data_IF_864715448864
#
_entry.id   IF_864715448864
#
_cell.length_a   1.000
_cell.length_b   1.000
_cell.length_c   1.000
_cell.angle_alpha   90.00
_cell.angle_beta   90.00
_cell.angle_gamma   90.00
#
_symmetry.space_group_name_H-M   'P 1'
#
loop_
_entity.id
_entity.type
_entity.pdbx_description
1 polymer ?
#
# COMPACT_ATOMS: atom_id res chain seq x y z
N UNK A 1 -26.29 -21.59 -38.59
CA UNK A 1 -25.65 -22.33 -39.34
C UNK A 1 -24.05 -22.23 -39.03
N UNK A 2 -23.60 -23.32 -38.76
CA UNK A 2 -22.25 -24.12 -38.82
C UNK A 2 -22.03 -24.70 -37.11
N UNK A 3 -22.76 -25.57 -37.40
CA UNK A 3 -21.51 -26.60 -35.67
C UNK A 3 -20.46 -26.92 -36.30
N UNK A 4 -19.10 -27.29 -35.05
CA UNK A 4 -18.32 -28.42 -35.70
C UNK A 4 -18.73 -28.82 -34.28
N UNK A 5 -18.22 -30.06 -34.13
CA UNK A 5 -18.28 -30.87 -32.95
C UNK A 5 -17.03 -31.80 -33.51
N UNK A 6 -15.98 -32.05 -32.18
CA UNK A 6 -15.35 -32.60 -32.23
C UNK A 6 -15.36 -33.50 -30.91
N UNK A 7 -15.68 -34.77 -30.99
CA UNK A 7 -15.47 -35.87 -30.15
C UNK A 7 -14.12 -36.42 -29.77
N UNK A 8 -13.87 -36.68 -28.49
CA UNK A 8 -12.29 -37.15 -28.09
C UNK A 8 -12.97 -38.38 -27.56
N UNK A 9 -12.55 -39.62 -27.60
CA UNK A 9 -12.89 -40.66 -27.21
C UNK A 9 -12.28 -41.15 -25.50
N UNK A 10 -12.61 -41.34 -24.71
CA UNK A 10 -12.30 -42.12 -23.60
C UNK A 10 -11.64 -43.46 -23.94
N UNK A 11 -10.17 -43.75 -23.45
CA UNK A 11 -9.86 -45.39 -23.36
C UNK A 11 -9.40 -45.29 -21.79
N UNK A 12 -10.09 -46.27 -20.86
CA UNK A 12 -9.15 -46.82 -19.96
C UNK A 12 -8.31 -47.62 -20.08
N UNK A 13 -7.42 -48.10 -18.95
CA UNK A 13 -6.87 -48.93 -18.59
C UNK A 13 -6.45 -48.93 -17.21
N UNK A 14 -6.51 -50.14 -16.97
CA UNK A 14 -6.90 -50.49 -14.95
C UNK A 14 -4.92 -50.95 -15.22
N UNK A 15 -4.29 -50.82 -13.81
CA UNK A 15 -3.26 -51.45 -13.30
C UNK A 15 -3.21 -50.95 -11.98
N UNK A 16 -3.65 -52.31 -11.05
CA UNK A 16 -3.60 -53.00 -9.99
C UNK A 16 -2.16 -52.97 -9.70
N UNK A 17 -1.17 -53.24 -8.67
CA UNK A 17 -0.20 -53.87 -8.27
C UNK A 17 0.23 -53.64 -6.96
N UNK A 18 0.07 -53.92 -6.21
CA UNK A 18 0.86 -53.62 -4.67
C UNK A 18 2.14 -54.04 -4.89
N UNK A 19 3.12 -53.35 -3.99
CA UNK A 19 4.24 -54.13 -3.40
C UNK A 19 4.87 -52.93 -2.31
N UNK A 20 5.12 -53.36 -1.25
CA UNK A 20 5.63 -52.97 -0.45
C UNK A 20 7.39 -52.76 -0.43
N UNK A 21 8.21 -51.84 -0.29
CA UNK A 21 9.61 -51.83 -0.26
C UNK A 21 9.65 -50.75 0.74
N UNK A 22 10.79 -50.72 1.68
CA UNK A 22 11.46 -50.41 2.91
C UNK A 22 12.21 -49.05 2.25
N UNK A 23 12.31 -48.32 3.85
CA UNK A 23 13.51 -47.16 3.04
C UNK A 23 14.79 -47.11 3.73
N UNK A 24 15.73 -47.45 2.62
CA UNK A 24 16.66 -47.62 3.14
C UNK A 24 17.38 -45.80 3.63
N UNK A 25 18.19 -46.14 4.92
CA UNK A 25 18.92 -45.30 5.20
C UNK A 25 19.98 -44.72 4.99
N UNK A 26 20.68 -43.58 4.35
CA UNK A 26 21.60 -43.11 4.03
C UNK A 26 22.54 -42.16 4.72
N UNK A 27 23.43 -43.36 5.64
CA UNK A 27 24.67 -42.64 6.23
C UNK A 27 26.03 -43.40 5.57
N UNK A 28 25.97 -42.73 4.42
CA UNK A 28 27.58 -43.10 3.53
C UNK A 28 28.26 -42.25 3.14
N UNK A 29 29.56 -40.99 3.77
CA UNK A 29 29.93 -39.88 3.18
C UNK A 29 30.79 -40.58 1.53
N UNK A 30 31.05 -41.70 1.64
CA UNK A 30 31.82 -42.36 0.10
C UNK A 30 31.25 -42.22 -1.26
N UNK A 31 30.15 -41.77 -1.35
CA UNK A 31 28.98 -42.38 -2.69
C UNK A 31 29.27 -41.29 -3.31
N UNK A 32 29.42 -40.15 -3.20
CA UNK A 32 29.56 -38.95 -3.88
C UNK A 32 30.59 -38.53 -5.18
N UNK A 33 31.47 -39.61 -5.45
CA UNK A 33 32.41 -39.28 -6.17
C UNK A 33 32.46 -39.98 -7.39
N UNK A 34 31.21 -40.47 -8.24
CA UNK A 34 31.29 -40.72 -9.59
C UNK A 34 29.51 -40.51 -10.11
N UNK A 35 29.97 -39.33 -10.29
CA UNK A 35 28.64 -38.55 -11.55
C UNK A 35 28.70 -37.05 -11.58
N UNK A 36 30.31 -36.62 -12.15
CA UNK A 36 29.91 -35.89 -13.14
C UNK A 36 30.45 -35.37 -14.42
N UNK A 37 30.13 -35.08 -15.61
CA UNK A 37 31.23 -34.87 -16.73
C UNK A 37 31.67 -33.41 -16.75
N UNK A 38 32.92 -33.47 -17.23
CA UNK A 38 33.73 -32.30 -17.17
C UNK A 38 33.18 -31.44 -18.20
N UNK A 39 32.83 -30.00 -16.78
CA UNK A 39 32.57 -28.68 -17.92
C UNK A 39 33.83 -28.19 -17.11
N UNK A 40 34.30 -27.31 -18.06
CA UNK A 40 35.85 -26.52 -17.32
C UNK A 40 35.22 -25.52 -17.31
N UNK A 41 36.66 -25.15 -16.54
CA UNK A 41 37.26 -24.03 -15.82
C UNK A 41 36.56 -22.69 -15.47
N UNK A 42 35.08 -22.50 -14.86
CA UNK A 42 34.78 -20.54 -14.70
C UNK A 42 34.49 -21.02 -13.14
N UNK A 43 35.32 -21.02 -12.13
CA UNK A 43 35.71 -20.54 -11.17
C UNK A 43 35.53 -19.27 -10.96
N UNK A 44 34.59 -18.11 -11.29
CA UNK A 44 34.72 -17.33 -10.89
C UNK A 44 33.96 -16.95 -8.93
N UNK A 45 35.41 -17.03 -8.69
CA UNK A 45 35.53 -16.56 -7.06
C UNK A 45 34.65 -15.46 -6.07
N UNK A 46 33.11 -15.83 -6.14
CA UNK A 46 32.67 -15.06 -5.25
C UNK A 46 33.59 -14.69 -4.13
N UNK A 47 33.99 -13.93 -3.85
CA UNK A 47 35.00 -13.17 -2.75
C UNK A 47 34.16 -12.77 -2.05
N UNK A 48 34.03 -13.03 -0.30
CA UNK A 48 32.48 -12.71 0.13
C UNK A 48 33.14 -11.05 0.26
N UNK A 49 31.86 -10.13 -0.28
CA UNK A 49 32.04 -8.90 -0.31
C UNK A 49 32.60 -8.40 1.52
N UNK A 50 34.12 -7.63 1.45
CA UNK A 50 34.17 -7.11 2.96
C UNK A 50 33.66 -6.30 2.79
N UNK A 51 33.51 -5.61 4.28
CA UNK A 51 32.68 -4.97 5.08
C UNK A 51 33.68 -3.40 5.26
N UNK A 52 33.92 -3.00 3.93
CA UNK A 52 34.54 -1.95 3.39
C UNK A 52 33.41 -1.19 2.77
N UNK A 53 32.90 0.34 3.11
CA UNK A 53 32.01 0.88 2.39
C UNK A 53 31.11 0.31 2.02
N UNK A 54 29.94 0.64 3.16
CA UNK A 54 28.87 1.06 3.14
C UNK A 54 28.22 2.84 2.73
N UNK A 55 29.15 3.06 1.79
CA UNK A 55 28.76 3.89 1.12
C UNK A 55 27.51 4.03 0.29
N UNK A 56 26.25 4.94 0.50
CA UNK A 56 25.26 5.23 -0.35
C UNK A 56 25.04 4.26 -1.12
N UNK A 57 24.08 3.31 -0.53
CA UNK A 57 23.52 2.36 -1.84
C UNK A 57 22.41 3.06 -2.12
N UNK A 58 21.91 3.28 -3.76
CA UNK A 58 21.34 4.04 -4.10
C UNK A 58 19.96 3.25 -3.99
N UNK A 59 18.69 3.83 -3.79
CA UNK A 59 17.30 3.20 -3.63
C UNK A 59 16.95 2.46 -4.93
N UNK A 60 15.88 1.22 -5.13
CA UNK A 60 15.89 1.09 -6.05
C UNK A 60 15.03 1.83 -7.62
N UNK A 61 14.79 3.27 -7.07
CA UNK A 61 14.36 4.21 -7.51
C UNK A 61 15.39 5.50 -7.71
N UNK A 62 16.70 5.26 -7.43
CA UNK A 62 17.52 6.15 -7.35
C UNK A 62 17.37 6.87 -8.92
N UNK A 63 18.02 8.02 -9.57
CA UNK A 63 18.07 8.98 -10.45
C UNK A 63 16.45 9.12 -11.13
N UNK A 64 15.50 8.20 -10.23
CA UNK A 64 13.72 8.32 -11.38
C UNK A 64 13.36 9.86 -10.62
N UNK A 65 13.08 10.79 -11.65
CA UNK A 65 12.47 12.48 -11.06
C UNK A 65 10.98 12.36 -11.21
N UNK A 66 10.57 12.59 -10.53
CA UNK A 66 8.66 12.23 -10.29
C UNK A 66 8.42 14.09 -9.95
N UNK A 67 7.64 14.44 -10.68
CA UNK A 67 6.99 15.61 -10.39
C UNK A 67 5.21 15.50 -10.08
N UNK A 68 5.22 15.56 -8.92
CA UNK A 68 4.13 15.32 -7.69
C UNK A 68 3.34 16.35 -7.86
N UNK A 69 2.38 16.91 -8.91
CA UNK A 69 0.79 17.86 -8.42
C UNK A 69 -0.03 17.18 -7.94
N UNK A 70 -0.08 16.17 -7.40
CA UNK A 70 -1.16 15.97 -6.35
C UNK A 70 -0.86 16.26 -4.89
N UNK A 71 -2.93 16.24 -4.35
CA UNK A 71 -2.99 17.12 -2.98
C UNK A 71 -3.71 15.73 -2.29
N UNK A 72 -4.07 16.04 -0.82
CA UNK A 72 -4.61 15.10 -0.36
C UNK A 72 -3.94 14.19 0.15
N UNK A 73 -4.48 13.03 0.06
CA UNK A 73 -3.55 11.79 0.39
C UNK A 73 -3.18 10.81 -0.25
N UNK A 74 -4.39 10.24 -1.16
CA UNK A 74 -3.87 9.09 -2.15
C UNK A 74 -2.29 9.04 -3.47
N UNK A 75 -2.19 10.08 -3.92
CA UNK A 75 -1.19 10.92 -4.82
C UNK A 75 -0.23 10.84 -3.92
N UNK A 76 -0.36 12.03 -2.86
CA UNK A 76 1.23 12.38 -1.77
C UNK A 76 1.38 11.19 -1.43
N UNK A 77 0.87 10.36 -1.13
CA UNK A 77 1.71 8.90 -0.58
C UNK A 77 1.96 7.85 -1.42
N UNK A 78 1.05 8.36 -3.07
CA UNK A 78 1.90 7.11 -3.37
C UNK A 78 3.06 7.80 -4.12
N UNK A 79 3.47 9.05 -4.32
CA UNK A 79 5.11 9.88 -4.44
C UNK A 79 5.72 9.05 -3.56
N UNK A 80 5.38 9.59 -1.79
CA UNK A 80 6.14 9.42 -1.28
C UNK A 80 6.27 7.76 -1.03
N UNK A 81 5.70 6.53 -1.30
CA UNK A 81 6.07 5.36 -1.44
C UNK A 81 7.62 5.73 -2.61
N UNK A 82 7.48 5.93 -3.40
CA UNK A 82 8.74 6.14 -4.40
C UNK A 82 9.60 6.89 -4.14
N UNK A 83 9.83 8.07 -3.09
CA UNK A 83 10.88 8.48 -2.48
C UNK A 83 11.40 7.87 -1.67
N UNK A 84 10.87 7.40 -1.06
CA UNK A 84 11.49 6.25 0.54
C UNK A 84 12.44 5.14 -0.70
N UNK A 85 12.27 4.78 -2.02
CA UNK A 85 12.59 3.80 -2.65
C UNK A 85 13.35 4.62 -3.52
N UNK A 86 14.01 6.24 -3.17
CA UNK A 86 15.25 6.41 -3.86
C UNK A 86 15.09 7.23 -4.79
N UNK A 87 13.28 7.76 -5.25
CA UNK A 87 13.29 8.79 -6.20
C UNK A 87 13.18 10.23 -6.07
N UNK A 88 13.88 11.11 -7.07
CA UNK A 88 13.42 12.59 -6.69
C UNK A 88 12.46 13.38 -6.82
N UNK A 89 11.66 13.17 -5.55
CA UNK A 89 10.20 13.88 -5.81
C UNK A 89 9.55 15.37 -5.65
N UNK A 90 9.31 15.91 -6.32
CA UNK A 90 9.32 17.33 -6.56
C UNK A 90 7.83 17.66 -6.01
N UNK A 91 7.65 18.10 -4.71
CA UNK A 91 6.17 18.20 -4.76
C UNK A 91 5.58 19.72 -5.27
N UNK A 92 4.87 19.60 -6.17
CA UNK A 92 4.07 20.44 -6.39
C UNK A 92 2.73 21.54 -5.97
N UNK A 93 3.30 22.62 -5.42
CA UNK A 93 1.98 23.41 -4.49
C UNK A 93 1.78 24.95 -4.57
N UNK A 94 0.32 25.03 -4.41
CA UNK A 94 0.18 26.32 -4.45
C UNK A 94 0.67 27.44 -3.32
N UNK A 95 1.29 28.51 -3.85
CA UNK A 95 1.66 30.03 -3.39
C UNK A 95 0.68 29.93 -2.05
N UNK A 96 1.83 30.14 -0.61
CA UNK A 96 0.81 30.67 0.16
C UNK A 96 0.23 29.74 1.34
N UNK A 97 -0.67 28.79 0.44
CA UNK A 97 -1.08 28.14 1.42
C UNK A 97 -0.95 26.46 1.37
N UNK A 98 -0.42 25.85 0.43
CA UNK A 98 0.48 24.65 0.19
C UNK A 98 -0.86 24.00 -0.29
N UNK A 99 -0.83 22.24 -0.31
CA UNK A 99 -1.59 21.78 -0.14
C UNK A 99 -2.45 21.57 1.58
N UNK A 100 -3.59 21.61 0.90
CA UNK A 100 -4.63 21.70 1.93
C UNK A 100 -4.56 20.27 3.06
N UNK A 101 -3.96 19.21 3.17
CA UNK A 101 -3.24 18.43 4.42
C UNK A 101 -2.32 19.13 5.42
N UNK A 102 -1.61 20.69 4.55
CA UNK A 102 -0.83 20.82 6.00
C UNK A 102 -1.30 21.39 7.09
N UNK A 103 -3.17 21.61 6.63
CA UNK A 103 -3.55 22.23 8.06
C UNK A 103 -4.45 21.46 8.35
N UNK A 104 -4.47 19.70 7.78
CA UNK A 104 -5.36 19.37 8.79
C UNK A 104 -4.95 17.85 10.06
N UNK A 105 -6.02 18.34 10.97
CA UNK A 105 -5.79 18.23 12.61
C UNK A 105 -4.38 18.56 13.28
N UNK A 106 -4.11 17.58 13.73
CA UNK A 106 -2.89 17.23 14.67
C UNK A 106 -1.87 17.86 13.90
N UNK A 107 -1.07 19.34 14.21
CA UNK A 107 -0.47 19.75 13.57
C UNK A 107 0.81 20.43 14.85
N UNK A 108 1.82 20.68 14.59
CA UNK A 108 3.12 20.97 14.91
C UNK A 108 3.75 22.21 14.02
N UNK A 109 4.10 23.51 14.29
CA UNK A 109 5.25 24.09 13.17
C UNK A 109 4.46 24.35 11.90
N UNK A 110 3.09 24.72 12.11
CA UNK A 110 2.11 24.80 10.71
C UNK A 110 2.27 23.19 9.42
N UNK A 111 2.71 22.26 10.02
CA UNK A 111 2.52 21.23 9.79
C UNK A 111 1.75 20.16 10.20
N UNK A 112 0.09 19.51 9.25
CA UNK A 112 0.05 18.33 10.27
C UNK A 112 0.89 17.00 10.16
N UNK A 113 0.35 16.03 11.17
CA UNK A 113 0.68 15.00 11.30
C UNK A 113 0.83 14.35 10.21
N UNK A 114 -0.53 14.23 9.65
CA UNK A 114 -0.89 13.77 8.10
C UNK A 114 0.02 13.88 7.09
N UNK A 115 0.37 15.10 6.93
CA UNK A 115 1.30 15.77 5.79
C UNK A 115 2.75 15.25 6.33
N UNK A 116 3.45 15.54 7.27
CA UNK A 116 4.56 14.63 7.82
C UNK A 116 4.70 13.20 7.45
N UNK A 117 3.37 12.46 7.75
CA UNK A 117 3.59 11.33 7.15
C UNK A 117 3.64 10.82 5.97
N UNK A 118 3.03 11.68 5.21
CA UNK A 118 2.92 11.12 3.55
C UNK A 118 3.95 11.61 2.04
N UNK A 119 4.70 12.86 3.02
CA UNK A 119 5.31 14.01 2.26
C UNK A 119 6.98 13.76 2.65
N UNK A 120 7.30 12.61 3.10
CA UNK A 120 8.76 12.55 3.51
C UNK A 120 9.62 12.45 2.11
N UNK A 121 10.76 12.30 2.13
CA UNK A 121 11.81 12.45 1.33
C UNK A 121 11.38 13.37 -0.36
N UNK A 122 10.67 14.61 -0.09
CA UNK A 122 10.31 15.02 -1.03
C UNK A 122 10.97 16.56 -1.15
N UNK A 123 10.96 17.61 -2.49
CA UNK A 123 11.52 18.89 -2.37
C UNK A 123 10.18 19.22 -2.65
N UNK A 124 10.13 20.67 -2.39
CA UNK A 124 8.54 21.48 -2.49
C UNK A 124 8.93 22.74 -2.94
N UNK A 125 8.10 22.91 -4.23
CA UNK A 125 8.26 23.51 -5.27
C UNK A 125 6.68 24.43 -5.31
N UNK A 126 6.85 25.65 -4.23
CA UNK A 126 5.77 26.56 -4.01
C UNK A 126 5.39 27.51 -5.74
N UNK A 127 4.51 26.86 -6.38
CA UNK A 127 4.34 27.83 -7.64
C UNK A 127 2.83 28.20 -8.01
N UNK A 128 2.72 29.42 -8.75
CA UNK A 128 1.30 29.37 -8.89
C UNK A 128 1.09 29.06 -10.61
N UNK A 129 0.54 27.95 -10.36
CA UNK A 129 -0.12 27.11 -12.04
C UNK A 129 -1.28 28.51 -13.16
N UNK A 130 -1.46 29.30 -12.16
CA UNK A 130 -2.30 30.06 -13.36
C UNK A 130 -1.58 31.42 -13.81
N UNK A 131 -0.24 31.56 -13.34
CA UNK A 131 1.01 32.58 -13.94
C UNK A 131 1.09 31.67 -14.97
N UNK A 132 1.10 32.00 -16.15
CA UNK A 132 2.23 32.10 -17.72
C UNK A 132 3.53 31.29 -17.12
N UNK A 133 4.41 32.06 -16.75
CA UNK A 133 5.95 31.59 -16.07
C UNK A 133 5.55 30.46 -15.26
N UNK A 134 4.70 30.18 -14.20
CA UNK A 134 4.44 29.10 -13.27
C UNK A 134 4.18 27.83 -14.46
N UNK A 135 3.17 27.96 -15.27
CA UNK A 135 3.35 26.96 -16.53
C UNK A 135 4.58 26.56 -17.29
N UNK A 136 4.95 27.47 -17.53
CA UNK A 136 6.72 27.27 -18.13
C UNK A 136 7.83 26.86 -16.99
N UNK A 137 7.55 26.64 -16.35
CA UNK A 137 8.50 26.05 -15.17
C UNK A 137 7.80 24.97 -14.98
N UNK A 138 6.69 24.43 -14.80
CA UNK A 138 6.36 22.80 -14.85
C UNK A 138 6.65 21.97 -16.69
N UNK A 139 6.22 23.08 -17.70
CA UNK A 139 6.90 22.13 -18.93
C UNK A 139 8.53 22.65 -18.94
N UNK A 140 9.31 23.01 -18.65
CA UNK A 140 10.64 22.75 -18.41
C UNK A 140 11.11 21.69 -17.07
N UNK A 141 10.43 21.78 -16.47
CA UNK A 141 10.81 20.40 -15.62
C UNK A 141 10.07 19.03 -16.15
N UNK A 142 8.83 19.12 -16.68
CA UNK A 142 8.96 18.21 -17.24
C UNK A 142 9.66 16.98 -18.27
N UNK A 143 10.64 18.00 -19.19
CA UNK A 143 11.25 17.91 -20.18
C UNK A 143 12.00 16.62 -19.47
N UNK A 144 12.76 16.98 -18.80
CA UNK A 144 13.70 16.08 -17.63
C UNK A 144 13.12 15.11 -17.03
N UNK A 145 12.08 15.35 -16.70
CA UNK A 145 11.27 14.25 -15.82
C UNK A 145 11.43 13.06 -16.10
N UNK A 146 11.08 12.25 -15.56
CA UNK A 146 10.20 10.67 -15.66
C UNK A 146 8.84 10.43 -15.68
N UNK A 147 8.62 10.87 -14.16
CA UNK A 147 7.27 10.75 -14.21
C UNK A 147 6.18 12.27 -14.03
N UNK A 148 4.91 12.65 -14.23
CA UNK A 148 4.27 13.24 -13.63
C UNK A 148 2.57 12.77 -13.02
N UNK A 149 2.68 12.87 -11.95
CA UNK A 149 1.35 12.65 -11.54
C UNK A 149 0.42 14.00 -10.85
N UNK A 150 -0.98 13.48 -11.27
CA UNK A 150 -1.97 14.53 -10.57
C UNK A 150 -3.66 14.06 -10.28
N UNK A 151 -3.96 14.47 -9.31
CA UNK A 151 -5.33 14.49 -9.22
C UNK A 151 -6.05 15.51 -8.95
N UNK A 152 -6.06 16.17 -10.06
CA UNK A 152 -7.19 17.60 -10.20
C UNK A 152 -8.28 16.75 -10.77
N UNK A 153 -9.84 17.48 -10.71
CA UNK A 153 -10.30 17.12 -11.49
C UNK A 153 -10.51 16.94 -13.02
N UNK A 154 -11.27 16.10 -13.69
CA UNK A 154 -10.99 16.17 -15.22
C UNK A 154 -10.81 17.18 -15.69
N UNK A 155 -10.41 17.50 -17.27
CA UNK A 155 -10.09 18.66 -17.50
C UNK A 155 -9.41 19.83 -17.11
N UNK A 156 -8.93 20.09 -15.61
CA UNK A 156 -8.13 21.22 -14.70
C UNK A 156 -6.55 21.11 -15.60
N UNK A 157 -6.09 20.31 -15.70
CA UNK A 157 -4.99 20.23 -15.95
C UNK A 157 -4.69 20.57 -17.64
N UNK A 158 -5.82 20.31 -18.12
CA UNK A 158 -6.26 21.03 -19.67
C UNK A 158 -5.94 22.20 -19.53
N UNK A 159 -7.22 23.09 -19.27
CA UNK A 159 -7.38 24.38 -18.81
C UNK A 159 -6.18 25.21 -18.50
N UNK A 160 -5.00 24.27 -17.24
CA UNK A 160 -4.06 24.74 -17.02
C UNK A 160 -2.60 24.54 -17.83
N UNK A 161 -2.43 23.99 -19.34
CA UNK A 161 -2.02 24.04 -20.09
C UNK A 161 -0.46 22.84 -19.95
N UNK A 162 -0.79 21.94 -18.96
CA UNK A 162 -0.40 21.10 -18.14
C UNK A 162 -0.68 19.76 -18.41
N UNK A 163 -1.78 19.22 -19.10
CA UNK A 163 -2.66 18.07 -19.44
C UNK A 163 -1.38 17.11 -20.32
N UNK A 164 -1.80 15.84 -20.50
CA UNK A 164 -1.22 14.59 -20.93
C UNK A 164 -0.37 14.81 -22.36
N UNK A 165 -1.39 15.72 -23.26
CA UNK A 165 -0.67 15.59 -24.85
C UNK A 165 0.21 16.83 -24.58
N UNK A 166 0.08 17.57 -23.85
CA UNK A 166 1.24 18.66 -23.76
C UNK A 166 2.54 18.16 -23.18
N UNK A 167 2.67 17.67 -21.87
CA UNK A 167 3.71 17.45 -21.43
C UNK A 167 4.17 15.94 -22.13
N UNK A 168 4.04 15.51 -22.88
CA UNK A 168 3.88 14.35 -23.77
C UNK A 168 4.71 14.54 -24.46
N UNK A 169 4.03 15.41 -25.47
CA UNK A 169 4.64 16.27 -26.80
C UNK A 169 5.87 16.56 -26.34
N UNK A 170 6.46 17.17 -25.37
CA UNK A 170 7.34 17.62 -24.79
C UNK A 170 8.21 16.58 -24.79
N UNK A 171 8.24 16.05 -23.50
CA UNK A 171 8.74 14.58 -23.48
C UNK A 171 8.01 13.71 -23.61
N UNK A 172 8.60 12.10 -24.85
CA UNK A 172 7.60 11.42 -25.36
C UNK A 172 7.83 10.08 -24.06
N UNK A 173 8.91 10.24 -23.13
CA UNK A 173 8.93 9.17 -22.27
C UNK A 173 8.56 9.58 -20.98
N UNK A 174 7.83 10.30 -21.10
CA UNK A 174 7.05 10.73 -19.46
C UNK A 174 6.02 9.51 -19.25
N UNK A 175 5.93 9.14 -18.15
CA UNK A 175 4.95 8.71 -17.68
C UNK A 175 4.10 9.41 -17.13
N UNK A 176 2.84 10.17 -17.57
CA UNK A 176 1.64 10.67 -17.27
C UNK A 176 0.71 10.34 -16.38
N UNK A 177 0.61 10.58 -15.08
CA UNK A 177 -0.30 9.73 -14.05
C UNK A 177 -1.84 9.92 -13.58
N UNK A 178 -2.44 10.05 -14.22
CA UNK A 178 -3.95 10.52 -13.15
C UNK A 178 -4.51 9.82 -12.68
N UNK A 179 -5.17 10.43 -11.61
CA UNK A 179 -5.80 9.56 -10.12
C UNK A 179 -7.15 10.46 -10.04
N UNK A 180 -8.01 9.91 -9.97
CA UNK A 180 -9.47 9.88 -10.68
C UNK A 180 -10.22 9.33 -9.42
N UNK A 181 -11.41 10.23 -9.09
CA UNK A 181 -12.35 9.65 -7.86
C UNK A 181 -13.28 8.31 -8.71
N UNK A 182 -13.88 8.36 -9.79
CA UNK A 182 -14.63 7.83 -10.66
C UNK A 182 -14.07 7.60 -11.83
N UNK A 183 -13.14 7.73 -12.21
CA UNK A 183 -12.35 7.85 -13.54
C UNK A 183 -12.60 9.09 -14.50
N UNK A 184 -12.70 8.62 -15.71
CA UNK A 184 -12.36 9.61 -16.48
C UNK A 184 -13.99 10.03 -17.40
N UNK A 185 -14.26 8.55 -17.56
CA UNK A 185 -15.74 8.51 -18.45
C UNK A 185 -17.15 8.15 -17.27
N UNK A 186 -18.16 7.64 -18.22
CA UNK A 186 -19.52 7.60 -17.39
C UNK A 186 -19.77 9.43 -16.27
N UNK A 187 -21.29 9.00 -15.95
CA UNK A 187 -21.83 10.23 -15.38
C UNK A 187 -21.52 11.00 -14.08
N UNK A 188 -20.30 10.41 -14.02
CA UNK A 188 -19.88 10.58 -12.65
C UNK A 188 -18.27 11.18 -12.52
N UNK A 189 -17.81 11.27 -13.89
CA UNK A 189 -16.90 11.95 -13.98
C UNK A 189 -16.47 12.81 -13.35
N UNK A 190 -17.06 13.86 -13.37
CA UNK A 190 -16.63 15.05 -12.98
C UNK A 190 -17.34 15.70 -11.62
N UNK A 191 -18.10 14.31 -10.59
CA UNK A 191 -18.25 14.77 -9.59
C UNK A 191 -17.40 15.37 -8.32
N UNK A 192 -17.42 16.51 -7.53
CA UNK A 192 -16.64 15.89 -6.17
C UNK A 192 -16.69 14.64 -5.31
N UNK A 193 -15.47 14.28 -5.41
CA UNK A 193 -15.23 12.78 -4.40
C UNK A 193 -14.13 13.25 -3.33
N UNK A 194 -14.57 12.54 -2.30
CA UNK A 194 -13.24 12.48 -1.29
C UNK A 194 -13.86 10.92 -0.62
N UNK A 195 -13.02 10.06 0.08
CA UNK A 195 -12.41 8.84 0.14
C UNK A 195 -13.90 8.05 1.04
N UNK A 196 -14.76 8.51 1.94
CA UNK A 196 -16.39 8.19 2.16
C UNK A 196 -17.74 8.23 1.20
N UNK A 197 -16.72 8.61 0.13
CA UNK A 197 -18.00 8.82 -0.84
C UNK A 197 -17.86 7.64 -2.05
N UNK A 198 -16.54 7.06 -2.06
CA UNK A 198 -16.05 5.75 -2.49
C UNK A 198 -16.47 4.65 -1.52
N UNK A 199 -15.91 4.90 -0.66
CA UNK A 199 -16.53 3.96 0.46
C UNK A 199 -17.87 3.24 0.28
N UNK A 200 -19.29 4.44 0.19
CA UNK A 200 -20.15 4.37 0.23
C UNK A 200 -21.11 3.67 -1.48
N UNK A 201 -19.82 3.45 -2.59
CA UNK A 201 -20.35 3.44 -3.77
C UNK A 201 -19.80 1.98 -4.21
N UNK A 202 -18.81 1.74 -3.54
CA UNK A 202 -18.07 0.60 -3.73
C UNK A 202 -18.72 -0.78 -3.69
N UNK A 203 -19.98 -0.90 -2.49
CA UNK A 203 -20.05 -1.40 -1.33
C UNK A 203 -19.00 -2.01 0.22
N UNK A 204 -18.45 -1.27 -0.26
CA UNK A 204 -17.40 -1.35 1.13
C UNK A 204 -18.29 -1.16 2.37
N UNK A 205 -19.18 -0.46 2.33
CA UNK A 205 -19.73 0.28 3.16
C UNK A 205 -20.95 -1.10 3.78
N UNK A 206 -21.31 -1.88 2.84
CA UNK A 206 -22.51 -3.11 3.55
C UNK A 206 -21.18 -3.89 3.35
N UNK A 207 -20.16 -4.54 3.30
CA UNK A 207 -19.08 -5.67 3.29
C UNK A 207 -18.86 -5.38 5.14
N UNK A 208 -18.52 -3.70 5.23
CA UNK A 208 -18.11 -3.26 6.76
C UNK A 208 -19.27 -3.09 7.99
N UNK A 209 -20.76 -3.85 6.74
CA UNK A 209 -21.91 -4.15 7.73
C UNK A 209 -22.17 -5.29 8.14
N UNK A 210 -21.14 -6.12 7.48
CA UNK A 210 -21.76 -7.56 7.73
C UNK A 210 -22.83 -8.23 6.94
N UNK A 211 -23.36 -7.58 6.56
CA UNK A 211 -24.76 -8.25 4.98
C UNK A 211 -25.06 -6.65 4.08
N UNK A 212 -25.69 -7.16 3.29
CA UNK A 212 -26.54 -6.34 2.25
C UNK A 212 -27.85 -5.33 3.10
N UNK A 213 -27.99 -6.54 3.61
CA UNK A 213 -29.56 -5.73 4.93
C UNK A 213 -29.60 -4.90 5.91
N UNK A 214 -28.16 -4.89 6.64
CA UNK A 214 -27.54 -4.46 7.55
C UNK A 214 -27.21 -2.34 7.08
N UNK A 215 -27.50 -2.21 8.43
CA UNK A 215 -27.39 -0.26 8.39
C UNK A 215 -25.49 -0.33 7.30
N UNK A 216 -25.77 0.30 6.51
CA UNK A 216 -23.88 0.82 6.07
C UNK A 216 -23.34 1.33 7.04
N UNK A 217 -21.95 0.97 6.95
CA UNK A 217 -21.08 1.39 7.94
C UNK A 217 -19.36 2.17 7.21
N UNK A 218 -19.16 3.26 7.69
CA UNK A 218 -17.89 3.43 7.17
C UNK A 218 -16.74 2.51 7.74
N UNK A 219 -15.97 2.18 7.18
CA UNK A 219 -14.89 1.86 7.72
C UNK A 219 -14.06 3.18 7.73
N UNK A 220 -13.28 3.32 9.58
CA UNK A 220 -12.83 4.31 10.43
C UNK A 220 -11.54 4.82 9.84
N UNK A 221 -11.27 4.52 8.28
CA UNK A 221 -9.58 5.14 8.14
C UNK A 221 -10.17 5.16 6.75
N UNK A 222 -9.37 6.19 5.93
CA UNK A 222 -9.66 6.29 4.50
C UNK A 222 -9.21 4.88 3.47
N UNK A 223 -9.58 4.24 3.70
CA UNK A 223 -9.07 3.04 2.89
C UNK A 223 -9.09 3.07 1.64
N UNK A 224 -10.12 3.49 0.78
CA UNK A 224 -9.97 4.36 -0.82
C UNK A 224 -8.75 4.75 -0.84
N UNK A 225 -8.47 6.13 -0.37
CA UNK A 225 -7.16 6.55 -0.26
C UNK A 225 -5.83 5.72 -0.59
N UNK A 226 -5.71 5.17 0.58
CA UNK A 226 -4.99 4.11 1.01
C UNK A 226 -4.46 3.36 -0.14
N UNK A 227 -5.60 2.42 -0.48
CA UNK A 227 -5.75 1.31 -1.79
C UNK A 227 -5.09 2.10 -2.50
N UNK A 228 -5.63 2.70 -3.53
CA UNK A 228 -5.33 3.97 -4.34
C UNK A 228 -4.01 4.19 -4.56
N UNK A 229 -2.70 4.85 -3.44
CA UNK A 229 -1.96 5.31 -3.66
C UNK A 229 -1.46 3.99 -3.62
N UNK A 230 -1.34 2.49 -2.70
CA UNK A 230 -0.23 1.53 -3.58
C UNK A 230 -0.73 1.08 -4.66
N UNK A 231 -1.40 1.28 -5.59
CA UNK A 231 -1.99 0.91 -6.62
C UNK A 231 -1.18 1.65 -7.54
N UNK A 232 -1.23 3.22 -7.33
CA UNK A 232 -0.37 4.06 -8.01
C UNK A 232 0.90 3.91 -7.69
N UNK A 233 1.37 3.88 -6.86
CA UNK A 233 3.07 3.17 -7.09
C UNK A 233 3.64 2.07 -7.54
N UNK A 234 2.96 1.56 -7.46
CA UNK A 234 3.21 -0.34 -8.31
C UNK A 234 2.42 0.24 -9.89
N UNK A 235 1.69 0.64 -9.94
CA UNK A 235 1.51 0.91 -11.01
C UNK A 235 2.42 2.31 -12.08
N UNK A 236 2.99 2.80 -11.09
CA UNK A 236 4.19 3.92 -11.86
C UNK A 236 5.47 2.74 -11.63
N UNK A 237 5.43 2.13 -10.94
CA UNK A 237 6.75 1.13 -11.02
C UNK A 237 6.85 0.64 -12.13
N UNK A 238 5.70 -0.22 -12.47
CA UNK A 238 5.28 -1.33 -13.45
C UNK A 238 5.31 -0.17 -14.84
N UNK A 239 4.43 1.03 -14.89
CA UNK A 239 5.28 1.90 -16.15
C UNK A 239 6.76 2.20 -16.39
N UNK A 240 7.80 2.52 -15.28
CA UNK A 240 8.89 2.85 -15.31
C UNK A 240 9.48 1.39 -15.64
N UNK A 241 9.52 0.19 -15.38
CA UNK A 241 10.27 -1.00 -15.69
C UNK A 241 9.74 -1.43 -17.58
N UNK A 242 8.23 -1.43 -17.71
CA UNK A 242 7.71 -0.87 -19.27
C UNK A 242 8.36 -0.34 -20.55
N UNK A 243 8.93 1.22 -19.95
CA UNK A 243 10.03 1.98 -20.22
C UNK A 243 10.77 1.53 -20.65
N UNK A 244 11.64 0.96 -19.22
CA UNK A 244 13.21 0.57 -19.88
C UNK A 244 12.91 -0.52 -21.05
N UNK A 245 12.01 -0.92 -21.15
CA UNK A 245 12.02 -2.29 -22.28
C UNK A 245 11.68 -1.60 -23.69
N UNK A 246 10.64 -1.19 -24.04
CA UNK A 246 10.04 -0.70 -24.99
C UNK A 246 10.61 1.02 -25.15
N UNK A 247 11.20 1.88 -24.43
CA UNK A 247 11.80 3.30 -24.88
C UNK A 247 10.78 4.23 -24.47
N UNK A 248 9.51 4.19 -24.71
CA UNK A 248 7.88 4.83 -24.07
C UNK A 248 7.83 5.19 -22.97
N UNK A 249 7.31 6.50 -22.64
CA UNK A 249 6.04 6.63 -21.89
C UNK A 249 5.21 6.49 -22.27
N UNK A 250 3.87 6.32 -21.24
CA UNK A 250 2.10 6.46 -21.31
C UNK A 250 2.01 6.91 -20.62
N UNK A 251 0.38 7.21 -20.82
CA UNK A 251 -0.89 7.63 -19.71
C UNK A 251 -1.02 6.35 -18.88
N UNK A 252 -0.74 6.35 -17.45
CA UNK A 252 -1.08 5.69 -16.48
C UNK A 252 -2.68 6.49 -15.75
N UNK A 253 -4.07 5.88 -16.03
CA UNK A 253 -5.26 6.36 -15.46
C UNK A 253 -6.04 5.35 -14.49
N UNK A 254 -6.03 5.78 -13.57
CA UNK A 254 -6.04 5.50 -11.74
C UNK A 254 -7.26 6.30 -11.58
N UNK A 255 -8.84 5.28 -11.20
CA UNK A 255 -9.49 5.51 -10.40
C UNK A 255 -9.79 4.80 -9.05
N UNK A 256 -10.31 5.99 -8.21
CA UNK A 256 -10.30 5.40 -6.54
C UNK A 256 -11.12 4.07 -6.63
N UNK A 257 -12.59 4.28 -7.89
CA UNK A 257 -13.55 3.20 -7.29
C UNK A 257 -12.80 1.89 -7.85
N UNK A 258 -12.31 2.26 -8.92
CA UNK A 258 -11.59 1.01 -9.64
C UNK A 258 -10.95 0.21 -8.89
N UNK A 259 -9.95 0.92 -7.61
CA UNK A 259 -8.62 0.66 -7.19
C UNK A 259 -9.50 -0.31 -6.04
N UNK A 260 -10.89 0.28 -5.24
CA UNK A 260 -11.52 -0.39 -4.03
C UNK A 260 -12.65 -1.25 -4.36
N UNK A 261 -13.09 -1.82 -5.87
CA UNK A 261 -13.75 -2.26 -6.81
C UNK A 261 -12.54 -3.69 -6.95
N UNK A 262 -11.47 -3.75 -7.22
CA UNK A 262 -10.78 -4.52 -7.40
C UNK A 262 -10.42 -4.90 -6.01
N UNK A 263 -9.66 -4.38 -5.45
CA UNK A 263 -9.48 -4.87 -3.90
C UNK A 263 -10.39 -5.69 -3.19
N UNK A 264 -11.92 -4.99 -3.06
CA UNK A 264 -12.91 -6.12 -3.11
C UNK A 264 -14.03 -7.31 -3.65
N UNK A 265 -13.02 -7.89 -4.95
CA UNK A 265 -13.27 -8.90 -5.74
C UNK A 265 -12.37 -9.99 -5.65
N UNK A 266 -11.44 -9.97 -4.94
CA UNK A 266 -10.26 -10.63 -4.19
C UNK A 266 -11.02 -11.39 -3.49
N UNK A 267 -11.94 -10.73 -2.48
CA UNK A 267 -12.64 -12.31 -1.46
C UNK A 267 -13.77 -11.73 -1.36
N UNK A 268 -14.70 -10.50 -1.62
CA UNK A 268 -15.79 -10.01 -0.70
C UNK A 268 -16.83 -9.88 -1.81
N UNK A 269 -16.88 -10.30 -3.13
CA UNK A 269 -17.55 -10.26 -4.32
C UNK A 269 -18.20 -11.57 -5.10
N UNK A 270 -17.82 -12.56 -3.95
CA UNK A 270 -17.93 -14.10 -4.60
C UNK A 270 -19.74 -14.38 -5.00
N UNK A 271 -20.65 -13.77 -4.63
CA UNK A 271 -21.94 -13.91 -4.83
C UNK A 271 -21.73 -13.13 -7.05
N UNK A 272 -21.26 -11.90 -6.84
CA UNK A 272 -20.87 -11.53 -8.12
C UNK A 272 -20.34 -11.68 -8.88
N UNK A 273 -19.45 -13.04 -8.78
CA UNK A 273 -18.46 -13.78 -9.46
C UNK A 273 -19.37 -14.26 -10.84
N UNK A 274 -20.56 -14.71 -10.45
CA UNK A 274 -21.17 -15.95 -11.11
C UNK A 274 -22.87 -15.00 -11.74
N UNK A 275 -22.13 -14.17 -12.94
CA UNK A 275 -23.33 -13.50 -13.46
C UNK A 275 -24.53 -14.70 -13.93
N UNK A 276 -24.39 -15.70 -14.00
CA UNK A 276 -25.48 -16.74 -15.30
C UNK A 276 -26.58 -17.45 -13.62
N UNK A 277 -25.72 -17.44 -12.49
CA UNK A 277 -26.34 -18.48 -11.42
C UNK A 277 -26.56 -17.23 -10.28
N UNK A 278 -27.78 -17.26 -9.73
CA UNK A 278 -28.13 -17.06 -8.56
C UNK A 278 -27.48 -17.82 -7.66
N UNK A 279 -26.56 -17.18 -7.27
CA UNK A 279 -25.39 -17.94 -6.01
C UNK A 279 -26.30 -17.32 -4.67
N UNK A 280 -26.44 -17.93 -3.74
CA UNK A 280 -26.97 -17.09 -2.17
C UNK A 280 -25.35 -16.65 -1.92
N UNK A 281 -26.06 -15.36 -1.60
CA UNK A 281 -24.63 -14.61 -1.11
C UNK A 281 -24.17 -14.93 0.11
N UNK A 282 -22.60 -15.57 -0.32
CA UNK A 282 -21.90 -16.30 0.97
C UNK A 282 -21.97 -14.93 1.93
N UNK A 283 -22.01 -15.10 3.21
CA UNK A 283 -21.55 -13.91 4.10
C UNK A 283 -20.20 -14.00 4.30
N UNK A 284 -20.05 -13.14 4.38
CA UNK A 284 -18.32 -12.59 3.68
C UNK A 284 -17.52 -13.21 5.25
N UNK A 285 -16.72 -13.73 5.17
CA UNK A 285 -16.16 -14.80 6.20
C UNK A 285 -15.73 -13.17 7.24
N UNK A 286 -15.48 -11.90 6.65
CA UNK A 286 -14.97 -10.89 7.14
C UNK A 286 -15.94 -10.64 8.28
N UNK A 287 -17.45 -11.18 8.30
CA UNK A 287 -18.59 -10.81 9.44
C UNK A 287 -18.66 -11.44 10.55
N UNK A 288 -18.07 -12.48 10.74
CA UNK A 288 -17.46 -13.15 11.89
C UNK A 288 -16.81 -12.30 12.53
N UNK A 289 -17.69 -11.24 13.70
CA UNK A 289 -16.44 -10.51 15.15
C UNK A 289 -16.10 -11.80 15.50
N UNK A 290 -14.59 -12.07 15.50
CA UNK A 290 -13.85 -12.75 16.39
C UNK A 290 -13.16 -12.15 17.49
N UNK A 291 -13.68 -11.04 17.85
CA UNK A 291 -13.23 -10.33 18.86
C UNK A 291 -13.84 -10.37 20.09
N UNK A 292 -12.91 -10.98 21.00
CA UNK A 292 -13.24 -11.70 22.28
C UNK A 292 -13.42 -10.57 23.62
N UNK A 293 -14.33 -10.42 24.36
CA UNK A 293 -14.23 -9.79 25.65
C UNK A 293 -13.48 -10.68 26.12
N UNK A 294 -12.03 -10.56 27.04
CA UNK A 294 -11.37 -10.91 28.12
C UNK A 294 -12.09 -10.26 29.33
N UNK A 295 -11.26 -10.77 30.75
CA UNK A 295 -11.43 -10.38 32.06
C UNK A 295 -11.09 -8.61 32.21
N UNK A 296 -9.88 -8.65 31.20
CA UNK A 296 -9.21 -7.32 31.41
C UNK A 296 -9.29 -6.66 30.06
N UNK A 297 -9.55 -7.22 28.75
CA UNK A 297 -9.07 -6.34 27.25
C UNK A 297 -10.27 -7.24 26.42
N UNK A 298 -9.51 -7.34 25.14
CA UNK A 298 -10.05 -7.61 24.02
C UNK A 298 -9.02 -8.35 23.50
N UNK A 299 -9.26 -10.16 22.98
CA UNK A 299 -8.41 -10.59 21.96
C UNK A 299 -8.93 -11.39 20.99
N UNK A 300 -8.27 -11.74 19.79
CA UNK A 300 -9.10 -12.79 18.26
C UNK A 300 -8.62 -13.80 18.64
N UNK A 301 -9.27 -14.95 18.33
CA UNK A 301 -8.74 -16.02 17.98
C UNK A 301 -9.55 -16.61 16.95
N UNK A 302 -8.60 -17.36 15.67
CA UNK A 302 -8.81 -17.76 14.36
C UNK A 302 -8.82 -19.19 14.32
N UNK A 303 -9.93 -19.96 14.19
CA UNK A 303 -9.91 -21.59 13.74
C UNK A 303 -10.08 -21.88 12.26
N UNK A 304 -9.17 -22.33 11.36
CA UNK A 304 -9.76 -22.46 10.24
C UNK A 304 -9.42 -23.73 10.01
N UNK A 305 -9.21 -24.70 10.43
CA UNK A 305 -8.76 -26.22 11.03
C UNK A 305 -9.10 -27.22 11.86
N UNK A 306 -9.72 -28.40 11.51
CA UNK A 306 -10.14 -29.36 12.96
C UNK A 306 -9.19 -29.94 13.92
N UNK A 307 -7.84 -29.18 13.62
CA UNK A 307 -6.57 -29.79 14.10
C UNK A 307 -6.65 -27.89 15.41
N UNK A 308 -6.82 -26.74 14.49
CA UNK A 308 -7.20 -25.45 15.64
C UNK A 308 -8.45 -25.54 16.11
N UNK A 309 -9.29 -26.27 15.82
CA UNK A 309 -10.73 -26.09 16.72
C UNK A 309 -10.56 -27.14 17.78
N UNK A 310 -10.11 -28.32 17.67
CA UNK A 310 -9.09 -29.24 18.84
C UNK A 310 -8.36 -28.54 19.75
N UNK A 311 -7.78 -27.77 19.22
CA UNK A 311 -6.89 -27.17 20.45
C UNK A 311 -7.82 -26.13 20.99
N UNK A 312 -8.35 -25.09 20.60
CA UNK A 312 -9.38 -24.24 21.18
C UNK A 312 -10.14 -24.91 22.31
N UNK A 313 -11.03 -25.92 21.97
CA UNK A 313 -11.35 -26.90 23.26
C UNK A 313 -10.86 -27.12 23.92
N UNK A 314 -9.51 -27.57 23.47
CA UNK A 314 -8.75 -28.09 24.82
C UNK A 314 -8.32 -26.67 25.65
N UNK A 315 -7.73 -25.79 25.20
CA UNK A 315 -7.76 -24.27 26.19
C UNK A 315 -8.34 -24.06 26.54
N UNK A 316 -9.51 -24.14 26.01
CA UNK A 316 -11.17 -23.21 26.86
C UNK A 316 -11.25 -24.73 27.81
N UNK A 317 -10.84 -25.46 28.03
CA UNK A 317 -11.43 -26.69 28.75
C UNK A 317 -12.66 -27.17 28.34
N UNK A 318 -13.02 -27.37 27.24
CA UNK A 318 -14.31 -27.79 26.82
C UNK A 318 -14.05 -28.69 25.42
N UNK A 319 -13.27 -30.02 25.58
CA UNK A 319 -13.26 -31.05 25.31
C UNK A 319 -14.59 -31.76 24.78
N UNK A 320 -15.53 -31.49 25.52
CA UNK A 320 -17.07 -31.78 24.63
C UNK A 320 -17.42 -31.27 23.37
N UNK A 321 -17.29 -30.10 23.40
CA UNK A 321 -17.69 -29.51 21.88
C UNK A 321 -16.83 -29.95 20.99
N UNK A 322 -15.90 -31.12 20.97
CA UNK A 322 -15.32 -31.89 19.99
C UNK A 322 -16.58 -32.76 19.38
N UNK A 323 -17.17 -33.37 20.35
CA UNK A 323 -18.46 -34.45 20.16
C UNK A 323 -20.01 -33.33 20.23
N UNK A 324 -20.16 -32.88 19.79
CA UNK A 324 -21.27 -31.62 19.70
C UNK A 324 -21.55 -32.09 18.78
N UNK A 325 -23.01 -32.71 18.20
CA UNK A 325 -22.98 -32.04 16.34
C UNK A 325 -23.03 -31.15 16.13
N UNK A 326 -23.13 -29.80 17.06
CA UNK A 326 -23.05 -28.62 16.16
C UNK A 326 -21.91 -28.03 15.96
N UNK A 327 -20.94 -28.71 16.14
CA UNK A 327 -19.58 -28.27 15.91
C UNK A 327 -18.57 -29.22 15.25
N UNK A 328 -19.29 -30.58 15.57
CA UNK A 328 -18.44 -31.92 15.02
C UNK A 328 -17.51 -31.68 13.60
N UNK A 329 -18.31 -30.89 12.64
CA UNK A 329 -17.31 -30.56 11.11
C UNK A 329 -17.41 -29.34 11.17
N UNK A 330 -16.27 -28.51 9.98
CA UNK A 330 -16.36 -26.77 9.42
C UNK A 330 -17.79 -26.39 9.30
N UNK A 331 -18.69 -27.62 8.83
CA UNK A 331 -19.76 -27.22 8.03
C UNK A 331 -20.87 -26.65 9.07
N UNK A 332 -20.73 -27.39 10.18
CA UNK A 332 -21.84 -27.84 11.27
C UNK A 332 -21.00 -26.22 11.87
N UNK A 333 -19.93 -26.21 12.21
CA UNK A 333 -19.38 -25.26 12.86
C UNK A 333 -19.97 -23.68 12.01
N UNK A 334 -20.02 -23.63 10.48
CA UNK A 334 -20.50 -22.40 10.04
C UNK A 334 -22.10 -22.24 9.99
N UNK A 335 -22.98 -23.29 10.08
CA UNK A 335 -24.33 -23.28 10.57
C UNK A 335 -24.59 -22.40 11.59
N UNK A 336 -23.71 -23.23 12.81
CA UNK A 336 -23.97 -22.91 14.25
C UNK A 336 -22.96 -21.69 14.68
N UNK A 337 -22.37 -20.55 13.89
CA UNK A 337 -21.58 -19.93 13.89
C UNK A 337 -21.84 -18.87 15.33
N UNK A 338 -23.27 -18.20 15.40
CA UNK A 338 -23.41 -17.38 16.72
C UNK A 338 -23.51 -18.29 17.92
N UNK A 339 -23.70 -19.33 18.13
CA UNK A 339 -23.86 -20.18 18.81
C UNK A 339 -22.13 -20.65 19.75
N UNK A 340 -21.40 -21.25 18.57
CA UNK A 340 -20.30 -20.84 18.97
C UNK A 340 -19.62 -19.98 19.30
N UNK A 341 -19.63 -18.56 18.82
CA UNK A 341 -19.31 -17.54 18.65
C UNK A 341 -19.31 -17.04 20.52
N UNK A 342 -20.61 -17.25 21.07
CA UNK A 342 -21.34 -16.40 21.86
C UNK A 342 -20.52 -17.70 23.36
N UNK A 343 -20.87 -18.95 22.92
CA UNK A 343 -19.96 -19.76 23.93
C UNK A 343 -18.59 -19.58 24.40
N UNK A 344 -18.11 -19.33 23.16
CA UNK A 344 -16.52 -19.40 23.26
C UNK A 344 -16.88 -17.53 24.19
N UNK A 345 -17.17 -16.60 23.47
CA UNK A 345 -17.08 -15.67 24.46
C UNK A 345 -17.53 -15.83 25.41
N UNK A 346 -18.06 -16.54 26.36
CA UNK A 346 -18.67 -16.73 27.81
C UNK A 346 -17.81 -17.40 28.81
N UNK A 347 -16.62 -18.46 27.96
CA UNK A 347 -15.54 -18.75 28.39
C UNK A 347 -14.14 -18.09 28.40
N UNK A 348 -14.12 -17.04 27.48
CA UNK A 348 -13.57 -15.68 27.28
C UNK A 348 -12.84 -15.15 28.56
N UNK A 349 -14.56 -14.49 28.83
CA UNK A 349 -14.45 -13.41 30.12
C UNK A 349 -14.04 -14.20 31.40
N UNK A 350 -13.79 -14.82 31.58
CA UNK A 350 -13.28 -15.75 32.87
C UNK A 350 -11.60 -15.84 33.20
N UNK A 351 -11.01 -15.27 32.14
CA UNK A 351 -9.74 -14.71 32.34
C UNK A 351 -8.88 -13.39 31.85
N UNK A 352 -7.77 -13.41 32.38
CA UNK A 352 -6.92 -12.13 32.15
C UNK A 352 -6.50 -12.73 30.18
N UNK A 353 -6.54 -11.69 29.57
CA UNK A 353 -6.02 -11.96 28.03
C UNK A 353 -4.78 -12.59 28.28
N UNK A 354 -3.36 -12.22 28.90
CA UNK A 354 -2.64 -12.81 28.81
C UNK A 354 -2.42 -14.29 29.55
N UNK A 355 -3.08 -14.65 30.44
CA UNK A 355 -3.74 -16.34 30.81
C UNK A 355 -4.10 -16.55 29.49
N UNK A 356 -4.87 -16.44 28.67
CA UNK A 356 -5.44 -17.24 27.36
C UNK A 356 -4.60 -17.18 26.14
N UNK A 357 -3.43 -15.86 26.12
CA UNK A 357 -2.75 -16.35 25.14
C UNK A 357 -1.59 -17.51 25.26
N UNK A 358 -1.06 -17.78 26.63
CA UNK A 358 -0.66 -18.66 26.96
C UNK A 358 -1.49 -20.10 26.86
N UNK A 359 -2.49 -20.23 26.97
CA UNK A 359 -3.36 -21.28 26.98
C UNK A 359 -3.38 -21.89 25.41
N UNK A 360 -3.84 -20.74 24.64
CA UNK A 360 -4.08 -20.75 22.98
C UNK A 360 -2.52 -21.42 22.49
N UNK A 361 -1.61 -20.61 22.62
CA UNK A 361 -0.34 -20.74 22.61
C UNK A 361 0.48 -21.97 22.48
N UNK A 362 0.08 -22.39 23.64
CA UNK A 362 0.76 -24.14 24.43
C UNK A 362 -0.54 -25.18 23.43
N UNK A 363 -1.40 -24.74 22.98
CA UNK A 363 -2.44 -25.63 22.28
C UNK A 363 -2.17 -25.24 20.64
N UNK A 364 -1.29 -24.96 20.31
CA UNK A 364 -0.81 -24.35 18.52
C UNK A 364 -2.15 -23.84 18.09
N UNK A 365 -2.87 -23.00 18.52
CA UNK A 365 -4.11 -21.95 18.14
C UNK A 365 -3.61 -20.54 17.90
N UNK A 366 -3.56 -19.97 16.82
CA UNK A 366 -3.50 -19.07 16.18
C UNK A 366 -4.29 -17.73 17.07
N UNK A 367 -3.87 -16.80 17.91
CA UNK A 367 -4.96 -15.57 19.15
C UNK A 367 -3.21 -14.30 18.95
N UNK A 368 -4.32 -13.26 19.45
CA UNK A 368 -3.98 -12.55 19.38
C UNK A 368 -4.82 -11.55 20.10
N UNK A 369 -3.91 -10.33 21.62
CA UNK A 369 -4.56 -9.35 21.78
C UNK A 369 -5.15 -8.76 20.66
N UNK A 370 -6.50 -7.96 21.04
CA UNK A 370 -6.44 -6.45 20.48
C UNK A 370 -6.17 -5.37 20.90
N UNK A 371 -4.73 -4.91 19.99
CA UNK A 371 -4.33 -3.51 21.11
C UNK A 371 -4.23 -1.79 20.46
N UNK A 372 -4.82 -1.24 21.19
CA UNK A 372 -4.68 -0.12 21.16
C UNK A 372 -3.72 0.50 20.39
N UNK A 373 -3.88 1.83 19.79
CA UNK A 373 -2.93 2.52 18.68
C UNK A 373 -1.33 2.99 19.83
N UNK A 374 -1.82 3.34 21.16
CA UNK A 374 -1.04 3.19 22.56
C UNK A 374 0.04 2.32 22.34
N UNK A 375 -0.66 0.93 22.66
CA UNK A 375 0.14 0.11 23.01
C UNK A 375 0.90 -0.73 21.73
N UNK A 376 0.31 -0.77 20.58
CA UNK A 376 0.78 -0.87 19.13
C UNK A 376 2.36 -0.86 19.10
N UNK A 377 2.79 0.52 19.34
CA UNK A 377 3.71 1.36 18.83
C UNK A 377 4.57 0.38 20.11
N UNK A 378 4.61 -0.28 21.70
CA UNK A 378 5.55 -0.74 22.27
C UNK A 378 5.83 -2.59 22.24
N UNK A 379 4.75 -2.73 21.12
CA UNK A 379 4.40 -4.33 21.09
C UNK A 379 5.99 -5.10 20.92
N UNK A 380 6.67 -6.08 21.50
CA UNK A 380 7.90 -6.39 21.49
C UNK A 380 8.07 -7.02 19.91
N UNK A 381 7.13 -7.72 18.72
CA UNK A 381 7.03 -7.82 17.42
C UNK A 381 7.00 -6.73 17.00
N UNK A 382 6.53 -5.71 17.04
CA UNK A 382 6.58 -4.87 16.50
C UNK A 382 7.78 -3.71 16.62
N UNK A 383 8.60 -3.83 17.36
CA UNK A 383 9.96 -2.99 17.72
C UNK A 383 10.81 -4.16 17.03
N UNK A 384 11.31 -5.34 17.10
CA UNK A 384 11.41 -6.82 16.92
C UNK A 384 11.55 -5.82 15.36
N UNK A 385 10.67 -5.96 14.48
CA UNK A 385 10.43 -5.52 12.80
C UNK A 385 10.84 -4.26 12.98
N UNK A 386 11.21 -3.20 13.35
CA UNK A 386 12.36 -1.84 13.60
C UNK A 386 11.28 -1.16 12.60
N UNK A 387 10.29 -1.72 12.39
CA UNK A 387 9.13 -1.01 11.61
C UNK A 387 8.92 0.48 12.30
N UNK A 388 8.94 1.06 12.82
CA UNK A 388 8.74 2.16 13.84
C UNK A 388 10.26 2.93 13.66
N UNK A 389 10.59 4.02 13.81
CA UNK A 389 11.47 5.16 13.34
C UNK A 389 11.08 6.15 14.52
N UNK A 390 12.14 7.00 14.68
CA UNK A 390 12.43 8.53 15.50
C UNK A 390 13.56 8.82 14.80
N UNK A 391 13.32 10.28 14.67
CA UNK A 391 14.02 10.93 13.80
C UNK A 391 13.57 12.43 14.22
N UNK A 392 14.87 13.27 14.16
CA UNK A 392 14.70 14.93 14.72
C UNK A 392 14.14 15.15 13.08
N UNK A 393 13.27 16.24 12.93
CA UNK A 393 12.72 16.84 11.46
C UNK A 393 12.94 18.55 12.00
N UNK A 394 13.46 19.26 11.41
CA UNK A 394 14.28 20.59 11.09
C UNK A 394 13.15 21.47 11.83
N UNK A 395 11.85 21.57 11.22
CA UNK A 395 10.93 22.44 11.48
C UNK A 395 10.04 22.22 12.65
N UNK A 396 9.46 20.54 12.63
CA UNK A 396 8.51 19.91 13.33
C UNK A 396 9.27 19.08 14.82
N UNK A 397 10.52 19.01 15.24
CA UNK A 397 11.55 18.34 15.98
C UNK A 397 11.04 16.99 16.16
N UNK A 398 11.42 16.28 17.03
CA UNK A 398 11.56 14.61 17.12
C UNK A 398 9.61 14.45 16.59
N UNK A 399 9.95 13.31 15.39
CA UNK A 399 8.56 12.61 14.75
C UNK A 399 9.05 11.03 15.19
N UNK A 400 8.13 10.08 15.50
CA UNK A 400 7.62 8.77 15.47
C UNK A 400 7.58 8.51 14.19
N UNK A 401 7.60 8.22 13.07
CA UNK A 401 7.29 7.51 12.20
C UNK A 401 7.38 6.13 11.33
N UNK A 402 6.95 5.10 10.86
CA UNK A 402 7.14 3.89 10.13
C UNK A 402 8.03 4.25 9.06
N UNK A 403 9.14 2.97 8.95
CA UNK A 403 9.76 2.83 7.31
C UNK A 403 9.23 2.59 6.28
N UNK A 404 9.65 2.21 5.05
CA UNK A 404 9.07 1.81 4.36
C UNK A 404 8.74 0.18 4.67
N UNK A 405 7.85 -0.80 4.51
CA UNK A 405 7.97 -1.70 4.95
C UNK A 405 8.66 -2.88 4.32
N UNK A 406 8.58 -3.09 2.99
CA UNK A 406 9.76 -4.04 2.22
C UNK A 406 10.81 -3.51 2.33
N UNK A 407 11.96 -4.45 2.67
CA UNK A 407 13.70 -4.41 3.04
C UNK A 407 14.38 -4.85 1.50
N UNK A 408 15.24 -3.74 0.82
CA UNK A 408 15.60 -4.09 -0.01
C UNK A 408 17.02 -4.32 0.00
N UNK A 409 17.44 -5.47 0.35
CA UNK A 409 19.39 -5.35 0.52
C UNK A 409 20.00 -5.32 -0.40
N UNK A 410 19.67 -5.24 -1.60
CA UNK A 410 20.80 -4.81 -2.90
C UNK A 410 20.71 -2.95 -2.61
N UNK A 411 19.49 -2.78 -2.34
CA UNK A 411 18.98 -1.16 -2.45
C UNK A 411 18.05 -0.82 -1.63
N UNK A 412 18.42 -0.47 -0.56
CA UNK A 412 17.49 -0.04 0.32
C UNK A 412 16.53 0.93 0.43
N UNK A 413 15.72 0.78 0.48
CA UNK A 413 14.79 2.12 0.65
C UNK A 413 15.21 2.72 2.32
N UNK A 414 15.18 4.42 2.34
CA UNK A 414 15.66 5.24 3.53
C UNK A 414 15.25 6.26 3.26
N UNK A 415 14.90 6.81 4.78
CA UNK A 415 14.16 7.72 5.31
C UNK A 415 15.62 9.08 5.07
N UNK A 416 15.46 9.67 4.10
CA UNK A 416 16.76 10.42 3.80
C UNK A 416 16.61 12.22 3.83
N UNK A 417 15.18 12.86 4.12
CA UNK A 417 14.83 14.02 4.62
C UNK A 417 13.29 13.69 5.62
N UNK A 418 12.99 14.69 6.34
CA UNK A 418 11.78 14.90 6.57
C UNK A 418 10.97 15.16 5.65
N UNK A 419 10.04 15.90 5.78
CA UNK A 419 8.91 16.12 4.97
C UNK A 419 9.18 17.71 4.96
N UNK A 420 8.97 18.59 3.67
CA UNK A 420 9.21 20.30 3.44
C UNK A 420 8.10 21.44 4.04
N UNK A 421 9.56 22.11 4.11
CA UNK A 421 8.35 23.67 4.66
C UNK A 421 7.40 23.60 3.01
N UNK A 422 6.98 24.62 3.12
CA UNK A 422 6.05 24.91 1.47
C UNK A 422 7.11 25.61 1.29
N UNK A 423 7.48 25.20 -0.33
CA UNK A 423 8.48 26.23 -1.10
C UNK A 423 9.90 25.98 -0.46
N UNK A 424 10.51 25.15 0.21
CA UNK A 424 11.61 25.22 0.76
C UNK A 424 12.63 24.82 -0.17
N UNK A 425 12.27 24.28 -1.44
CA UNK A 425 13.59 23.98 -2.36
C UNK A 425 12.56 24.88 -3.93
N UNK A 426 12.27 25.86 -3.47
CA UNK A 426 11.35 26.40 -5.24
C UNK A 426 12.53 26.81 -5.59
N UNK A 427 13.56 27.78 -4.79
CA UNK A 427 15.06 28.06 -5.75
C UNK A 427 15.40 27.67 -6.31
N UNK A 428 16.36 26.57 -5.51
CA UNK A 428 17.08 25.30 -5.67
C UNK A 428 16.70 24.72 -7.28
N UNK A 429 14.90 24.18 -7.29
CA UNK A 429 14.84 23.45 -8.60
C UNK A 429 14.72 23.96 -9.62
N UNK A 430 14.49 25.58 -9.77
CA UNK A 430 13.90 26.38 -10.21
C UNK A 430 15.37 26.53 -11.42
N UNK A 431 16.81 27.18 -10.34
CA UNK A 431 18.12 27.39 -11.32
C UNK A 431 18.50 25.83 -11.59
N UNK A 432 18.09 24.20 -11.24
CA UNK A 432 18.32 23.16 -11.80
C UNK A 432 17.96 23.24 -12.98
N UNK A 433 17.19 23.86 -13.64
CA UNK A 433 16.38 23.78 -14.94
C UNK A 433 17.20 25.18 -15.61
N UNK A 434 18.02 26.15 -15.17
CA UNK A 434 18.69 27.01 -15.86
C UNK A 434 17.99 28.46 -15.95
N UNK A 435 17.43 28.18 -14.82
CA UNK A 435 16.45 29.45 -14.38
C UNK A 435 17.52 30.79 -13.99
N UNK A 436 17.78 32.06 -14.38
CA UNK A 436 18.61 32.47 -13.50
C UNK A 436 18.08 34.05 -12.50
N UNK A 437 18.76 33.67 -11.65
CA UNK A 437 18.98 34.64 -10.39
C UNK A 437 18.27 35.47 -10.32
N UNK A 438 18.16 36.60 -11.16
CA UNK A 438 17.16 37.83 -11.75
C UNK A 438 15.27 37.50 -12.08
N UNK A 439 15.81 36.34 -12.51
CA UNK A 439 14.07 35.73 -13.15
C UNK A 439 13.88 35.47 -11.90
N UNK A 440 14.24 34.25 -11.02
CA UNK A 440 14.01 33.61 -9.80
C UNK A 440 13.32 35.17 -8.92
N UNK A 441 13.82 36.01 -8.66
CA UNK A 441 13.71 36.97 -8.17
C UNK A 441 12.04 38.07 -7.94
N UNK A 442 12.64 38.18 -9.55
CA UNK A 442 11.21 39.05 -9.90
C UNK A 442 10.07 38.09 -9.91
N UNK A 443 9.59 36.71 -10.07
CA UNK A 443 8.74 35.56 -9.80
C UNK A 443 8.53 35.73 -8.13
N UNK A 444 9.29 35.78 -7.45
CA UNK A 444 9.37 35.76 -5.80
C UNK A 444 8.76 37.05 -5.57
N UNK A 445 9.05 38.31 -6.06
CA UNK A 445 8.46 40.01 -5.69
C UNK A 445 7.24 39.64 -7.04
N UNK A 446 6.75 39.10 -7.58
CA UNK A 446 5.18 39.18 -7.99
C UNK A 446 4.28 37.80 -7.36
N UNK A 447 5.10 37.03 -6.42
CA UNK A 447 4.30 36.05 -6.00
C UNK A 447 3.90 34.89 -6.76
N UNK A 448 4.28 34.37 -7.70
CA UNK A 448 4.45 33.39 -8.23
C UNK A 448 4.91 32.65 -7.97
N UNK A 449 6.10 32.31 -7.17
CA UNK A 449 7.03 31.41 -6.27
C UNK A 449 6.53 31.91 -5.14
N UNK A 450 7.43 30.68 -4.18
CA UNK A 450 6.85 31.23 -2.95
C UNK A 450 8.27 30.59 -2.05
N UNK A 451 8.39 30.92 -0.97
CA UNK A 451 9.44 30.43 0.21
C UNK A 451 9.04 30.42 1.19
N UNK A 452 10.13 29.49 1.99
CA UNK A 452 9.49 30.04 3.94
C UNK A 452 9.84 31.32 4.45
N UNK A 453 8.68 31.39 5.02
CA UNK A 453 8.61 32.58 5.78
C UNK A 453 10.12 33.29 6.20
N UNK A 454 11.23 32.39 6.57
CA UNK A 454 12.55 32.60 7.54
C UNK A 454 13.24 33.04 6.24
N UNK A 455 13.29 32.49 5.16
CA UNK A 455 14.66 32.74 3.72
C UNK A 455 13.96 34.29 3.66
N UNK A 456 12.83 34.52 3.62
CA UNK A 456 12.15 36.01 3.18
C UNK A 456 12.82 37.24 3.99
N UNK A 457 13.21 36.53 5.29
CA UNK A 457 13.59 37.74 5.92
C UNK A 457 14.93 37.94 5.18
N UNK A 458 16.38 36.79 4.72
CA UNK A 458 17.49 37.25 4.29
C UNK A 458 17.85 37.77 2.87
N UNK A 459 16.47 37.56 2.06
CA UNK A 459 16.48 37.99 0.61
C UNK A 459 16.49 39.63 0.24
N UNK A 460 15.36 40.24 1.37
CA UNK A 460 14.75 41.36 1.44
C UNK A 460 16.22 42.42 2.02
#
# INVERSE_FOLDING_TARGET
MLQVRTKVSASKSDFNGHSDRAKPDCEDPRLLQFMLPEMGNAQACLKPRSNKEVGNMPGPLEGVRILDATTMLSGPWATMILADQGADVIKIEACGKGDHVRSLGNARAGMSAMFLNINRNKRSLAIDLKAPAGVKAIKDLAAGADVFVQNFRPGVVDRLGIGENVLRAINPKLIYVSIAGFGEKGPWSGKPVYDPIIQAVSGLTTVQAGSDAERPRLVRTVLPDKVSAIVAAQSIAAALFARERNGEGQHVRLSMLDAILYFLWASDMGSQTYPDEEIKPQDAASFIDLIYQTADGYMTVAVMSDKEWAGVTRALGRPDWLADPRFATPAARDRHVDERLSMTQEVLRTRTTAEWMALFEANDVPCAPALTRREVVHHPQVLANEIIIEQAHHAAGNLRQTRAPARFEGTPSEMRRGAPLLGEHSVEILREIGWDSGLIQELLAQKIIDVPRVERAAVA
#
